data_IF_283414343405
#
_entry.id   IF_283414343405
#
_cell.length_a   1.000
_cell.length_b   1.000
_cell.length_c   1.000
_cell.angle_alpha   90.00
_cell.angle_beta   90.00
_cell.angle_gamma   90.00
#
_symmetry.space_group_name_H-M   'P 1'
#
loop_
_entity.id
_entity.type
_entity.pdbx_description
1 polymer ?
#
# COMPACT_ATOMS: atom_id res chain seq x y z
N UNK A 1 -1.67 -12.54 38.16
CA UNK A 1 -2.61 -12.62 36.84
C UNK A 1 -3.50 -11.14 36.41
N UNK A 2 -2.75 -11.19 35.53
CA UNK A 2 -3.21 -9.66 35.27
C UNK A 2 -4.32 -9.72 33.87
N UNK A 3 -5.55 -8.96 35.29
CA UNK A 3 -6.36 -8.84 34.06
C UNK A 3 -6.62 -7.61 32.80
N UNK A 4 -6.50 -8.17 32.02
CA UNK A 4 -6.32 -7.65 31.08
C UNK A 4 -7.60 -7.38 29.83
N UNK A 5 -8.64 -6.13 30.53
CA UNK A 5 -10.03 -5.99 30.01
C UNK A 5 -9.94 -5.92 28.19
N UNK A 6 -10.89 -6.54 27.35
CA UNK A 6 -10.63 -6.64 25.82
C UNK A 6 -10.21 -5.19 25.65
N UNK A 7 -10.14 -4.13 25.79
CA UNK A 7 -9.80 -2.62 25.80
C UNK A 7 -8.57 -2.42 25.89
N UNK A 8 -7.81 -2.83 26.57
CA UNK A 8 -6.68 -2.93 26.72
C UNK A 8 -5.89 -3.85 25.79
N UNK A 9 -6.43 -4.95 25.27
CA UNK A 9 -6.18 -5.84 24.37
C UNK A 9 -5.90 -5.62 23.31
N UNK A 10 -6.43 -4.75 22.82
CA UNK A 10 -6.65 -4.15 21.35
C UNK A 10 -5.38 -2.99 21.25
N UNK A 11 -5.15 -2.33 21.99
CA UNK A 11 -4.48 -1.38 21.86
C UNK A 11 -2.94 -1.42 22.56
N UNK A 12 -2.49 -3.05 22.87
CA UNK A 12 -1.12 -3.57 23.28
C UNK A 12 -1.07 -4.01 21.40
N UNK A 13 -2.00 -4.73 21.29
CA UNK A 13 -1.76 -5.87 19.64
C UNK A 13 -1.18 -4.21 18.47
N UNK A 14 -2.50 -3.16 18.67
CA UNK A 14 -2.17 -2.14 17.97
C UNK A 14 -0.71 -1.40 18.00
N UNK A 15 -0.62 -1.20 19.04
CA UNK A 15 0.54 -0.66 19.92
C UNK A 15 2.37 -1.45 18.87
N UNK A 16 1.78 -2.85 18.95
CA UNK A 16 2.60 -3.20 18.50
C UNK A 16 2.90 -4.01 17.07
N UNK A 17 1.62 -3.70 15.84
CA UNK A 17 1.85 -3.39 14.78
C UNK A 17 2.40 -2.46 14.69
N UNK A 18 2.31 -0.79 15.13
CA UNK A 18 2.30 -0.15 14.49
C UNK A 18 3.74 0.45 14.34
N UNK A 19 4.39 -0.14 15.53
CA UNK A 19 6.03 -0.03 15.85
C UNK A 19 6.56 -1.24 14.85
N UNK A 20 6.08 -2.12 14.78
CA UNK A 20 6.60 -3.21 13.83
C UNK A 20 6.81 -2.82 12.70
N UNK A 21 5.52 -1.86 11.99
CA UNK A 21 5.59 -0.73 10.51
C UNK A 21 6.43 -0.11 10.32
N UNK A 22 6.80 0.61 11.25
CA UNK A 22 7.71 1.36 11.41
C UNK A 22 9.12 0.83 11.41
N UNK A 23 9.46 -0.19 12.20
CA UNK A 23 10.66 -0.69 12.32
C UNK A 23 10.82 -1.31 10.54
N UNK A 24 9.93 -2.46 10.18
CA UNK A 24 10.01 -3.09 8.93
C UNK A 24 10.50 -1.87 7.74
N UNK A 25 9.58 -0.72 7.88
CA UNK A 25 9.71 0.45 6.55
C UNK A 25 11.35 1.12 7.25
N UNK A 26 12.19 1.01 8.50
CA UNK A 26 13.00 1.93 8.10
C UNK A 26 13.85 1.25 7.77
N UNK A 27 14.32 -0.52 8.52
CA UNK A 27 15.15 -1.27 8.20
C UNK A 27 15.81 -2.52 7.97
N UNK A 28 14.06 -3.11 7.57
CA UNK A 28 13.49 -4.04 6.76
C UNK A 28 13.37 -5.10 8.11
N UNK A 29 12.50 -6.06 7.04
CA UNK A 29 11.59 -7.41 8.74
C UNK A 29 12.81 -8.39 9.27
N UNK A 30 13.91 -8.42 8.74
CA UNK A 30 15.14 -9.16 9.04
C UNK A 30 15.62 -8.86 10.29
N UNK A 31 16.01 -7.11 10.27
CA UNK A 31 16.24 -6.82 11.10
C UNK A 31 15.82 -5.99 12.04
N UNK A 32 14.24 -6.57 12.14
CA UNK A 32 13.44 -6.04 13.26
C UNK A 32 13.13 -7.07 14.57
N UNK A 33 13.34 -7.35 15.61
CA UNK A 33 13.58 -8.42 16.11
C UNK A 33 12.24 -8.20 17.37
N UNK A 34 11.95 -9.73 18.12
CA UNK A 34 10.68 -9.62 18.93
C UNK A 34 11.54 -8.57 19.88
N UNK A 35 12.81 -8.74 20.96
CA UNK A 35 13.00 -8.33 21.46
C UNK A 35 12.71 -6.78 21.77
N UNK A 36 13.03 -6.11 20.43
CA UNK A 36 12.93 -4.68 20.17
C UNK A 36 11.77 -3.92 20.14
N UNK A 37 10.82 -4.84 19.65
CA UNK A 37 9.04 -4.53 20.03
C UNK A 37 8.80 -5.00 21.23
N UNK A 38 9.53 -5.83 22.37
CA UNK A 38 8.74 -5.80 23.60
C UNK A 38 9.41 -5.03 24.34
N UNK A 39 11.07 -4.48 23.48
CA UNK A 39 11.58 -2.99 24.72
C UNK A 39 10.35 -1.69 24.39
N UNK A 40 9.98 -1.76 23.20
CA UNK A 40 9.77 -0.66 22.87
C UNK A 40 7.76 -0.53 22.72
N UNK A 41 7.60 -1.24 23.08
CA UNK A 41 6.19 -1.60 23.30
C UNK A 41 5.62 -1.24 25.29
N UNK A 42 7.00 -1.93 25.64
CA UNK A 42 7.60 -1.72 27.17
C UNK A 42 6.07 -2.70 27.99
N UNK A 43 6.26 -4.18 26.84
CA UNK A 43 5.43 -5.62 27.29
C UNK A 43 6.69 -6.37 28.05
N UNK A 44 5.50 -7.37 28.31
CA UNK A 44 6.75 -8.86 28.27
C UNK A 44 6.75 -9.88 27.24
N UNK A 45 7.88 -11.17 27.13
CA UNK A 45 7.80 -11.52 26.36
C UNK A 45 6.73 -12.44 26.09
N UNK A 46 6.13 -12.79 27.50
CA UNK A 46 4.83 -13.98 27.51
C UNK A 46 3.78 -13.09 26.75
N UNK A 47 3.74 -11.38 27.07
CA UNK A 47 2.96 -10.57 26.46
C UNK A 47 3.05 -10.44 24.91
N UNK A 48 4.18 -10.51 24.18
CA UNK A 48 4.30 -10.94 23.00
C UNK A 48 3.47 -11.76 22.24
N UNK A 49 3.94 -13.06 22.53
CA UNK A 49 3.41 -14.73 22.27
C UNK A 49 1.97 -14.66 22.74
N UNK A 50 1.39 -13.82 23.53
CA UNK A 50 0.23 -14.13 24.00
C UNK A 50 -1.12 -13.01 22.46
N UNK A 51 -0.38 -12.36 21.54
CA UNK A 51 -0.77 -11.93 20.42
C UNK A 51 0.01 -12.15 19.20
N UNK A 52 0.86 -12.80 19.35
CA UNK A 52 1.58 -13.22 18.01
C UNK A 52 2.32 -14.42 18.00
N UNK A 53 2.33 -15.67 17.36
CA UNK A 53 2.90 -16.99 17.79
C UNK A 53 4.15 -16.75 17.73
N UNK A 54 4.52 -16.32 16.40
CA UNK A 54 5.45 -16.52 16.25
C UNK A 54 6.19 -14.32 14.97
N UNK A 55 6.99 -14.51 14.67
CA UNK A 55 7.04 -13.33 13.63
C UNK A 55 6.34 -13.76 12.38
N UNK A 56 6.32 -14.87 11.57
CA UNK A 56 5.29 -14.97 10.81
C UNK A 56 4.63 -14.62 11.10
N UNK A 57 3.49 -14.72 12.05
CA UNK A 57 2.10 -14.14 12.09
C UNK A 57 1.87 -12.88 12.33
N UNK A 58 3.35 -12.13 13.40
CA UNK A 58 3.49 -10.81 13.27
C UNK A 58 3.27 -10.48 11.68
N UNK A 59 4.01 -11.00 10.41
CA UNK A 59 3.92 -10.35 9.15
C UNK A 59 2.66 -10.23 8.49
N UNK A 60 2.12 -11.98 8.77
CA UNK A 60 0.95 -11.92 8.11
C UNK A 60 0.02 -10.55 8.79
N UNK A 61 -0.44 -10.33 10.19
CA UNK A 61 -1.27 -9.65 10.78
C UNK A 61 -0.94 -8.12 10.12
N UNK A 62 0.62 -7.94 9.88
CA UNK A 62 1.03 -6.65 9.32
C UNK A 62 0.36 -6.15 7.92
N UNK A 63 0.56 -7.33 7.38
CA UNK A 63 0.44 -7.28 5.62
C UNK A 63 -0.65 -7.27 6.08
N UNK A 64 -2.35 -8.00 6.18
CA UNK A 64 -3.35 -7.75 6.21
C UNK A 64 -4.15 -6.35 6.88
N UNK A 65 -3.24 -5.84 7.68
CA UNK A 65 -3.22 -4.37 8.18
C UNK A 65 -2.97 -3.39 7.24
N UNK A 66 -1.97 -3.53 6.54
CA UNK A 66 -1.32 -2.54 5.13
C UNK A 66 -2.30 -2.93 4.13
N UNK A 67 -3.06 -3.61 3.64
CA UNK A 67 -3.77 -4.27 2.14
C UNK A 67 -5.20 -4.01 3.03
N UNK A 68 -5.70 -3.70 3.93
CA UNK A 68 -7.01 -3.25 4.55
C UNK A 68 -6.70 -1.48 4.29
N UNK A 69 -5.82 -1.13 4.73
CA UNK A 69 -5.70 0.41 4.90
C UNK A 69 -5.42 0.77 3.50
N UNK A 70 -4.50 0.00 2.86
CA UNK A 70 -3.97 0.87 1.52
C UNK A 70 -5.71 0.79 0.54
N UNK A 71 -6.24 -0.33 0.88
CA UNK A 71 -7.84 -0.60 -0.08
C UNK A 71 -8.54 0.63 0.18
N UNK A 72 -8.67 0.80 1.78
CA UNK A 72 -9.69 1.66 2.45
C UNK A 72 -9.47 3.26 1.78
N UNK A 73 -8.12 3.33 1.88
CA UNK A 73 -7.10 4.90 1.01
C UNK A 73 -7.72 4.78 -0.38
N UNK A 74 -7.20 4.20 -1.06
CA UNK A 74 -7.50 3.83 -2.28
C UNK A 74 -8.97 4.17 -2.70
N UNK A 75 -9.91 3.06 -2.20
CA UNK A 75 -11.55 3.16 -2.74
C UNK A 75 -12.20 4.92 -2.05
N UNK A 76 -11.22 5.54 -0.56
CA UNK A 76 -12.15 7.20 -0.74
C UNK A 76 -11.78 7.53 -1.51
N UNK A 77 -10.25 7.19 -2.22
CA UNK A 77 -10.06 8.57 -3.17
C UNK A 77 -10.68 8.61 -4.54
N UNK A 78 -11.23 7.20 -5.24
CA UNK A 78 -12.24 6.80 -5.83
C UNK A 78 -13.67 7.16 -5.78
N UNK A 79 -14.01 7.13 -4.63
CA UNK A 79 -15.17 7.71 -4.31
C UNK A 79 -15.32 9.27 -4.16
N UNK A 80 -14.30 9.85 -3.64
CA UNK A 80 -14.29 11.50 -3.88
C UNK A 80 -13.83 11.97 -5.26
N UNK A 81 -13.37 10.96 -6.29
CA UNK A 81 -13.22 11.29 -7.83
C UNK A 81 -14.27 11.50 -8.48
N UNK A 82 -15.51 10.44 -8.15
CA UNK A 82 -16.24 10.15 -8.54
C UNK A 82 -17.64 10.97 -8.61
N UNK A 83 -17.24 11.53 -7.02
CA UNK A 83 -18.41 12.64 -6.61
C UNK A 83 -17.76 14.19 -7.12
N UNK A 84 -16.62 14.26 -7.46
CA UNK A 84 -16.15 15.21 -8.45
C UNK A 84 -16.56 15.50 -10.16
N UNK A 85 -16.64 14.09 -10.53
CA UNK A 85 -16.96 14.28 -11.91
C UNK A 85 -17.52 12.60 -12.06
N UNK A 86 -19.10 12.72 -13.25
CA UNK A 86 -19.49 11.09 -13.03
C UNK A 86 -18.83 10.67 -14.08
N UNK A 87 -18.27 11.21 -15.50
CA UNK A 87 -17.65 10.73 -16.37
C UNK A 87 -16.50 9.73 -15.56
N UNK A 88 -16.34 8.84 -16.35
CA UNK A 88 -15.43 7.94 -15.80
C UNK A 88 -14.01 7.86 -16.00
N UNK A 89 -13.51 8.26 -17.42
CA UNK A 89 -12.33 9.35 -17.96
C UNK A 89 -12.00 10.43 -16.72
N UNK A 90 -12.74 11.56 -17.02
CA UNK A 90 -12.64 12.51 -16.44
C UNK A 90 -12.38 12.10 -14.81
N UNK A 91 -13.18 11.59 -14.00
CA UNK A 91 -13.21 11.09 -12.35
C UNK A 91 -12.14 10.40 -12.68
N UNK A 92 -11.18 9.58 -13.06
CA UNK A 92 -9.97 8.92 -13.03
C UNK A 92 -8.82 9.31 -12.93
N UNK A 93 -9.09 10.36 -14.24
CA UNK A 93 -8.02 11.43 -13.72
C UNK A 93 -8.14 12.65 -12.60
N UNK A 94 -9.20 12.89 -11.93
CA UNK A 94 -9.11 13.57 -11.02
C UNK A 94 -8.88 12.68 -9.91
N UNK A 95 -8.86 11.25 -9.85
CA UNK A 95 -8.46 10.14 -8.61
C UNK A 95 -6.58 10.43 -8.60
N UNK A 96 -6.22 10.29 -10.14
CA UNK A 96 -4.70 10.46 -10.39
C UNK A 96 -3.96 11.66 -9.34
N UNK A 97 -5.16 12.26 -9.48
CA UNK A 97 -4.37 13.83 -9.23
C UNK A 97 -4.92 14.22 -7.90
N UNK A 98 -5.51 13.68 -7.55
CA UNK A 98 -6.20 13.52 -5.39
C UNK A 98 -5.13 12.89 -5.07
N UNK A 99 -4.66 11.28 -5.75
CA UNK A 99 -3.57 10.83 -5.59
C UNK A 99 -2.02 11.28 -5.13
N UNK A 100 -1.69 12.25 -6.41
CA UNK A 100 -0.41 12.83 -6.31
C UNK A 100 -0.46 13.94 -5.42
N UNK A 101 -1.26 14.80 -5.15
CA UNK A 101 -1.44 15.01 -4.39
C UNK A 101 -1.74 15.32 -2.92
N UNK A 102 -1.93 13.94 -2.34
CA UNK A 102 -1.92 13.36 -1.35
C UNK A 102 -0.32 12.83 -1.14
N UNK A 103 0.01 12.07 -1.72
CA UNK A 103 1.62 11.90 -1.95
C UNK A 103 2.46 13.20 -1.94
N UNK A 104 2.11 13.81 -2.19
CA UNK A 104 2.93 15.26 -1.86
C UNK A 104 2.96 16.14 -0.81
N UNK A 105 1.70 16.25 0.20
CA UNK A 105 1.46 16.09 1.22
C UNK A 105 3.03 15.74 2.85
N UNK A 106 3.24 14.72 2.04
CA UNK A 106 4.18 13.85 3.31
C UNK A 106 5.26 15.08 3.34
N UNK A 107 6.21 15.45 4.17
CA UNK A 107 7.59 16.31 4.25
C UNK A 107 8.45 15.95 4.09
N UNK A 108 8.83 14.78 4.07
CA UNK A 108 9.72 13.99 3.85
C UNK A 108 9.24 12.72 2.63
N UNK A 109 10.37 11.74 2.33
CA UNK A 109 10.36 10.95 0.91
C UNK A 109 9.70 9.82 1.83
N UNK A 110 8.35 9.06 1.26
CA UNK A 110 7.52 7.90 1.94
C UNK A 110 8.44 6.95 2.28
N UNK A 111 8.42 6.10 3.63
CA UNK A 111 9.28 5.10 3.98
C UNK A 111 9.15 3.34 3.44
N UNK A 112 8.26 3.86 2.04
CA UNK A 112 8.59 2.57 0.88
C UNK A 112 7.38 1.86 1.26
N UNK A 113 6.79 0.56 0.62
CA UNK A 113 5.83 -0.05 0.94
C UNK A 113 5.97 -1.31 1.52
N UNK A 114 4.81 -1.63 2.51
CA UNK A 114 5.47 -2.62 3.19
C UNK A 114 5.47 -3.90 2.38
N UNK A 115 4.33 -4.64 1.47
CA UNK A 115 4.14 -5.26 0.59
C UNK A 115 5.67 -5.52 -0.21
N UNK A 116 5.91 -4.18 -0.83
CA UNK A 116 7.15 -4.23 -1.24
C UNK A 116 8.37 -4.65 -1.10
N UNK A 117 8.44 -4.57 0.32
CA UNK A 117 9.39 -4.61 1.54
C UNK A 117 9.47 -6.20 1.96
N UNK A 118 8.38 -6.76 2.23
CA UNK A 118 8.30 -8.19 2.08
C UNK A 118 8.04 -8.79 0.90
N UNK A 119 7.80 -8.48 -0.20
CA UNK A 119 8.26 -9.50 -1.17
C UNK A 119 9.70 -9.34 -1.45
N UNK A 120 10.81 -8.40 -1.32
CA UNK A 120 12.51 -8.57 -1.33
C UNK A 120 12.62 -9.26 -0.40
N UNK A 121 12.08 -9.82 0.73
CA UNK A 121 12.37 -10.81 1.62
C UNK A 121 11.86 -11.62 2.22
N UNK A 122 10.81 -12.56 0.70
CA UNK A 122 10.15 -13.69 0.63
C UNK A 122 10.41 -14.66 1.40
N UNK A 123 12.05 -14.91 1.20
CA UNK A 123 12.47 -16.40 1.92
C UNK A 123 12.59 -16.16 3.62
N UNK A 124 11.99 -15.39 4.41
CA UNK A 124 12.22 -15.38 5.35
C UNK A 124 10.34 -15.24 5.80
N UNK A 125 9.81 -15.95 4.95
CA UNK A 125 8.61 -15.76 5.06
C UNK A 125 7.43 -17.30 4.92
N UNK A 126 6.44 -17.72 5.75
CA UNK A 126 5.96 -19.01 5.41
C UNK A 126 5.00 -18.78 3.91
N UNK A 127 4.90 -19.91 3.29
CA UNK A 127 3.81 -19.91 1.73
C UNK A 127 2.54 -19.22 2.30
N UNK A 128 1.85 -19.40 2.74
CA UNK A 128 0.99 -18.30 3.28
C UNK A 128 0.52 -17.04 3.58
N UNK A 129 1.78 -16.47 3.67
CA UNK A 129 2.23 -15.07 3.91
C UNK A 129 3.12 -14.20 2.58
N UNK A 130 3.33 -15.49 1.96
CA UNK A 130 3.99 -14.97 0.57
C UNK A 130 2.72 -14.76 -0.61
N UNK A 131 1.46 -15.89 -0.52
CA UNK A 131 0.11 -16.06 -1.15
C UNK A 131 -0.37 -14.64 -0.85
N UNK A 132 -0.83 -14.48 0.41
CA UNK A 132 -1.73 -12.92 0.92
C UNK A 132 -0.83 -11.92 0.06
N UNK A 133 0.51 -11.87 -0.18
CA UNK A 133 1.35 -10.43 -0.20
C UNK A 133 0.78 -10.47 -2.09
N UNK A 134 1.13 -11.99 -2.70
CA UNK A 134 1.02 -11.82 -3.98
C UNK A 134 -0.74 -11.54 -4.51
N UNK A 135 -1.38 -12.02 -3.18
CA UNK A 135 -3.05 -11.95 -3.62
C UNK A 135 -3.40 -10.24 -3.19
N UNK A 136 -2.59 -9.90 -2.09
CA UNK A 136 -2.71 -8.32 -2.28
C UNK A 136 -2.23 -7.40 -3.16
N UNK A 137 -1.12 -7.95 -4.29
CA UNK A 137 -0.70 -7.41 -5.56
C UNK A 137 -1.35 -6.96 -6.71
N UNK A 138 -2.42 -8.36 -6.43
CA UNK A 138 -3.30 -8.80 -7.41
C UNK A 138 -4.76 -7.64 -7.22
N UNK A 139 -4.99 -7.66 -6.15
CA UNK A 139 -6.10 -6.76 -5.77
C UNK A 139 -5.82 -5.61 -6.70
N UNK A 140 -4.54 -5.21 -6.49
CA UNK A 140 -4.27 -3.77 -6.81
C UNK A 140 -4.74 -3.56 -8.71
N UNK A 141 -3.85 -4.31 -9.30
CA UNK A 141 -4.60 -5.07 -10.66
C UNK A 141 -6.19 -4.92 -10.78
N UNK A 142 -6.86 -5.69 -9.90
CA UNK A 142 -7.87 -5.78 -10.26
C UNK A 142 -8.65 -4.43 -10.18
N UNK A 143 -8.29 -3.82 -8.74
CA UNK A 143 -9.17 -2.56 -8.86
C UNK A 143 -9.22 -0.95 -9.44
N UNK A 144 -7.97 -1.03 -10.30
CA UNK A 144 -7.44 -0.36 -11.72
C UNK A 144 -7.97 -0.56 -12.72
N UNK A 145 -7.88 -2.46 -13.18
CA UNK A 145 -8.69 -2.94 -14.31
C UNK A 145 -10.05 -1.94 -14.31
N UNK A 146 -10.99 -2.86 -13.27
CA UNK A 146 -12.24 -2.03 -13.15
C UNK A 146 -12.71 -0.72 -13.30
N UNK A 147 -11.74 0.19 -12.97
CA UNK A 147 -11.96 1.60 -13.44
C UNK A 147 -11.35 1.45 -14.51
N UNK A 148 -10.89 1.08 -14.93
CA UNK A 148 -10.14 0.91 -17.19
C UNK A 148 -10.96 0.62 -18.23
N UNK A 149 -12.19 -0.62 -17.12
CA UNK A 149 -13.01 -1.34 -18.05
C UNK A 149 -14.08 -0.38 -18.10
N UNK A 150 -14.43 0.20 -16.72
CA UNK A 150 -15.67 1.59 -17.19
C UNK A 150 -15.32 2.80 -18.45
N UNK A 151 -13.77 3.27 -18.36
CA UNK A 151 -13.51 4.16 -19.26
C UNK A 151 -13.04 3.38 -20.88
N UNK A 152 -12.95 2.10 -20.92
CA UNK A 152 -13.11 1.54 -22.05
C UNK A 152 -14.84 1.51 -22.73
N UNK A 153 -15.23 1.43 -21.82
CA UNK A 153 -16.73 0.96 -22.53
C UNK A 153 -17.39 2.36 -22.88
N UNK A 154 -16.92 3.82 -22.69
CA UNK A 154 -17.37 4.63 -23.11
C UNK A 154 -16.37 5.32 -24.17
N UNK A 155 -14.78 5.09 -23.90
CA UNK A 155 -13.65 5.77 -24.64
C UNK A 155 -13.08 4.64 -24.49
N UNK A 156 -13.02 3.94 -25.94
CA UNK A 156 -12.26 2.83 -26.80
C UNK A 156 -10.89 3.30 -26.57
N UNK A 157 -10.33 2.52 -26.31
CA UNK A 157 -8.89 3.04 -26.16
C UNK A 157 -8.07 3.20 -28.07
N UNK A 158 -7.22 4.42 -27.75
CA UNK A 158 -6.89 5.01 -29.26
C UNK A 158 -6.26 3.56 -29.92
N UNK A 159 -4.97 3.27 -28.93
CA UNK A 159 -3.73 1.83 -29.32
C UNK A 159 -4.62 0.64 -29.11
N UNK A 160 -3.92 -0.44 -29.09
CA UNK A 160 -4.19 -1.59 -28.88
C UNK A 160 -3.08 -1.51 -27.39
N UNK A 161 -3.89 -0.98 -26.10
CA UNK A 161 -3.66 -0.76 -24.97
C UNK A 161 -3.97 -2.00 -24.31
N UNK A 162 -3.75 -2.99 -23.26
CA UNK A 162 -3.50 -3.83 -22.73
C UNK A 162 -3.70 -3.35 -21.52
N UNK A 163 -5.46 -3.51 -20.71
CA UNK A 163 -5.77 -2.89 -19.73
C UNK A 163 -5.47 -3.62 -18.47
N UNK A 164 -5.02 -4.75 -18.40
CA UNK A 164 -4.12 -5.30 -17.42
C UNK A 164 -2.89 -4.83 -16.95
N UNK A 165 -1.86 -4.63 -18.14
CA UNK A 165 -0.66 -3.98 -18.22
C UNK A 165 -1.15 -2.32 -17.95
N UNK A 166 -2.25 -1.78 -18.27
CA UNK A 166 -2.11 -0.26 -17.87
C UNK A 166 -2.60 -0.70 -16.65
N UNK A 167 -3.59 -1.47 -16.08
CA UNK A 167 -3.62 -1.15 -14.33
C UNK A 167 -2.11 -1.66 -13.66
N UNK A 168 -1.38 -2.19 -14.12
CA UNK A 168 -0.28 -2.89 -13.28
C UNK A 168 0.75 -1.97 -13.32
N UNK A 169 0.98 -0.67 -14.37
CA UNK A 169 1.74 0.07 -14.61
C UNK A 169 1.40 1.30 -13.13
N UNK A 170 -0.32 1.18 -12.83
CA UNK A 170 -0.14 1.94 -11.62
C UNK A 170 1.08 1.55 -10.00
N UNK A 171 0.91 0.34 -10.07
CA UNK A 171 1.73 -0.21 -9.09
C UNK A 171 3.07 -0.16 -8.98
N UNK A 172 3.51 -0.22 -10.82
CA UNK A 172 4.67 0.04 -10.91
C UNK A 172 5.44 1.58 -11.16
N UNK A 173 4.47 2.37 -11.35
CA UNK A 173 4.44 3.88 -11.13
C UNK A 173 5.03 4.39 -9.52
N UNK A 174 4.17 3.80 -8.80
CA UNK A 174 4.12 4.11 -7.50
C UNK A 174 5.19 3.15 -6.36
N UNK A 175 5.77 2.09 -6.86
CA UNK A 175 6.96 1.68 -6.18
C UNK A 175 8.06 1.97 -6.71
N UNK A 176 7.71 2.14 -7.71
CA UNK A 176 9.08 2.84 -8.49
C UNK A 176 9.47 4.29 -7.85
N UNK A 177 8.73 5.31 -7.70
CA UNK A 177 8.51 6.44 -7.76
C UNK A 177 8.86 6.36 -5.85
N UNK A 178 8.29 5.51 -5.39
CA UNK A 178 8.84 5.38 -3.87
C UNK A 178 10.63 5.20 -3.87
N UNK A 179 10.70 4.29 -4.31
CA UNK A 179 12.42 3.58 -4.33
C UNK A 179 13.14 4.52 -5.47
N UNK A 180 12.98 6.16 -6.10
CA UNK A 180 13.58 6.73 -6.14
C UNK A 180 13.42 7.73 -5.50
N UNK A 181 12.14 7.85 -5.17
CA UNK A 181 12.36 9.31 -3.75
C UNK A 181 12.87 8.91 -2.95
N UNK A 182 13.11 7.53 -2.39
CA UNK A 182 13.37 7.32 -1.27
C UNK A 182 15.18 7.34 -1.64
N UNK A 183 15.47 6.76 -2.84
CA UNK A 183 17.29 6.55 -2.77
C UNK A 183 17.66 8.51 -3.08
N UNK A 184 17.02 9.02 -3.48
CA UNK A 184 17.02 10.59 -3.95
C UNK A 184 16.72 11.31 -2.94
N UNK A 185 16.35 10.97 -1.98
CA UNK A 185 15.60 12.05 -0.97
C UNK A 185 14.82 13.43 -1.36
N UNK A 186 13.85 13.23 -2.56
CA UNK A 186 13.20 13.74 -2.94
C UNK A 186 11.67 13.27 -3.11
N UNK A 187 10.87 13.95 -1.99
CA UNK A 187 9.57 13.48 -1.75
C UNK A 187 8.69 13.84 -3.26
N UNK A 188 9.33 14.77 -4.09
CA UNK A 188 8.88 14.98 -5.41
C UNK A 188 8.81 14.18 -6.17
N UNK A 189 9.46 13.27 -6.17
CA UNK A 189 9.43 12.60 -7.59
C UNK A 189 7.80 11.55 -7.69
N UNK A 190 7.86 11.15 -6.88
CA UNK A 190 6.64 10.25 -6.96
C UNK A 190 5.20 10.52 -7.29
N UNK A 191 5.39 11.98 -6.86
CA UNK A 191 3.89 12.75 -7.40
C UNK A 191 3.99 13.30 -8.63
N UNK A 192 5.32 13.31 -9.05
CA UNK A 192 5.40 13.66 -10.37
C UNK A 192 5.22 12.66 -11.48
N UNK A 193 5.44 11.06 -11.00
CA UNK A 193 5.70 10.00 -11.79
C UNK A 193 4.02 9.54 -11.93
N UNK A 194 3.25 9.79 -10.81
CA UNK A 194 1.39 9.66 -11.27
C UNK A 194 1.34 10.74 -12.07
N UNK A 195 1.51 12.01 -12.03
CA UNK A 195 1.02 12.98 -12.74
C UNK A 195 1.55 12.47 -14.12
N UNK A 196 2.59 11.88 -14.78
CA UNK A 196 2.80 11.43 -16.07
C UNK A 196 2.04 10.48 -16.37
N UNK A 197 1.68 9.22 -15.53
CA UNK A 197 0.65 8.47 -15.67
C UNK A 197 -0.59 8.92 -16.50
N UNK A 198 -1.27 10.11 -15.00
CA UNK A 198 -2.32 10.24 -15.78
C UNK A 198 -2.48 11.43 -17.17
N UNK A 199 -0.79 11.60 -17.36
CA UNK A 199 -1.25 12.09 -19.02
C UNK A 199 -1.66 11.16 -19.91
N UNK A 200 -0.46 10.49 -19.77
CA UNK A 200 -0.43 8.81 -20.39
C UNK A 200 -2.27 8.15 -20.95
N UNK A 201 -2.72 7.78 -19.45
CA UNK A 201 -3.79 7.53 -19.64
C UNK A 201 -5.32 8.53 -20.20
N UNK A 202 -4.66 10.11 -20.19
CA UNK A 202 -5.93 10.68 -20.87
C UNK A 202 -5.49 10.75 -22.49
N UNK A 203 -4.38 10.50 -22.56
CA UNK A 203 -3.86 10.34 -24.60
C UNK A 203 -4.14 9.03 -24.99
N UNK A 204 -4.30 8.01 -23.83
CA UNK A 204 -5.02 6.41 -24.17
C UNK A 204 -6.18 6.41 -24.61
N UNK A 205 -6.94 7.81 -23.89
CA UNK A 205 -8.62 7.27 -24.53
C UNK A 205 -9.27 8.41 -25.00
N UNK A 206 -8.62 9.62 -24.91
CA UNK A 206 -9.34 11.23 -25.61
C UNK A 206 -8.71 11.03 -27.09
N UNK A 207 -9.94 11.13 -27.44
CA UNK A 207 -10.26 10.50 -28.90
C UNK A 207 -9.36 11.93 -29.80
#
# INVERSE_FOLDING_TARGET
>A
MLDMTPRRRSDTRKRLLELAEQMVLAKGFSSTSIEELIVGVGITKSGFFYHFKDKNDLARALLERHLEHDKALIDELFARADELNEDPLHGFLVFLRLFAEMMAELPEAHPGCLAATLCYQDQLFSRDVRELNASGMLLWRTRFRERLDRIAARYPPRDSVDLDTLADSVTTVVEGGLVLGRALQDPTILPKQILLLREFVRQAFVA
#
